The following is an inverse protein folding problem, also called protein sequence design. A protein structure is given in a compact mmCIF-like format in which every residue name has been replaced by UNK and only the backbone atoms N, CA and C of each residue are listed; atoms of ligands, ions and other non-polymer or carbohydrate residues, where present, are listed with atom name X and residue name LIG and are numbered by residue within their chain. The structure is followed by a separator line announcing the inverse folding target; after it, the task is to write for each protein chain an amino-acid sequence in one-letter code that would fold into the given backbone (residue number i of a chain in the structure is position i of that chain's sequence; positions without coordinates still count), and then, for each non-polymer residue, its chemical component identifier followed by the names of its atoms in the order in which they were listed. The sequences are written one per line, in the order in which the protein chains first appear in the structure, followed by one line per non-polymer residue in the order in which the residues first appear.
data_IF_899329443219
#
_entry.id   IF_899329443219
#
_cell.length_a   1.000
_cell.length_b   1.000
_cell.length_c   1.000
_cell.angle_alpha   90.00
_cell.angle_beta   90.00
_cell.angle_gamma   90.00
#
_symmetry.space_group_name_H-M   'P 1'
#
loop_
_entity.id
_entity.type
_entity.pdbx_description
1 polymer ?
#
# COMPACT_ATOMS: atom_id res chain seq x y z
N UNK A 1 8.87 -6.28 -1.90
CA UNK A 1 8.60 -5.79 -0.36
C UNK A 1 9.51 -5.67 0.22
N UNK A 2 10.24 -5.70 0.53
CA UNK A 2 11.44 -5.05 1.17
C UNK A 2 12.25 -4.07 0.59
N UNK A 3 12.22 -3.77 -0.61
CA UNK A 3 12.96 -2.42 -1.40
C UNK A 3 11.80 -1.45 -1.33
N UNK A 4 10.42 -2.03 -1.48
CA UNK A 4 9.32 -0.60 -1.27
C UNK A 4 9.34 -0.33 0.27
N UNK A 5 9.61 -0.86 1.01
CA UNK A 5 9.64 -0.77 2.38
C UNK A 5 10.47 -0.22 2.74
N UNK A 6 11.76 -0.05 2.16
CA UNK A 6 12.83 0.15 2.14
C UNK A 6 13.23 1.80 1.68
N UNK A 7 12.53 2.01 0.93
CA UNK A 7 12.51 3.33 0.31
C UNK A 7 11.07 4.06 0.03
N UNK A 8 10.26 3.89 0.87
CA UNK A 8 9.07 4.24 1.72
C UNK A 8 8.61 5.96 1.65
N UNK A 9 10.11 6.55 2.18
CA UNK A 9 10.27 7.88 2.16
C UNK A 9 10.66 8.56 0.92
N UNK A 10 11.02 7.85 -0.48
CA UNK A 10 11.14 8.05 -1.29
C UNK A 10 10.04 7.40 -2.24
N UNK A 11 8.62 8.12 -1.81
CA UNK A 11 7.58 7.05 -3.00
C UNK A 11 7.33 7.52 -4.31
N UNK A 12 8.05 8.26 -4.93
CA UNK A 12 8.16 8.67 -5.98
C UNK A 12 9.12 7.51 -7.13
N UNK A 13 9.77 6.69 -6.47
CA UNK A 13 11.18 5.40 -6.51
C UNK A 13 10.42 4.45 -6.48
N UNK A 14 9.22 4.39 -5.52
CA UNK A 14 9.13 2.70 -5.12
C UNK A 14 7.93 2.97 -5.87
N UNK A 15 6.80 3.99 -6.51
CA UNK A 15 5.59 3.87 -6.99
C UNK A 15 6.02 2.59 -8.46
N UNK A 16 6.16 2.68 -8.83
CA UNK A 16 6.47 1.87 -10.16
C UNK A 16 6.76 0.29 -9.71
N UNK A 17 7.16 -0.38 -8.53
CA UNK A 17 7.18 -1.70 -7.85
C UNK A 17 6.03 -1.76 -7.38
N UNK A 18 5.72 -0.53 -7.08
CA UNK A 18 4.15 -0.70 -6.19
C UNK A 18 2.80 -1.39 -7.19
N UNK A 19 3.06 -0.22 -8.50
CA UNK A 19 2.32 -0.65 -9.63
C UNK A 19 2.11 -2.03 -9.78
N UNK A 20 3.33 -2.32 -10.17
CA UNK A 20 3.76 -3.87 -10.99
C UNK A 20 3.35 -5.18 -9.87
N UNK A 21 3.20 -4.88 -9.02
CA UNK A 21 2.56 -6.07 -7.86
C UNK A 21 1.24 -6.12 -7.51
N UNK A 22 0.59 -4.75 -8.14
CA UNK A 22 -0.41 -4.27 -7.28
C UNK A 22 -1.11 -5.17 -9.01
N UNK A 23 -0.25 -4.55 -10.32
CA UNK A 23 -0.99 -5.33 -11.31
C UNK A 23 -1.12 -6.82 -11.54
N UNK A 24 -0.37 -7.22 -10.51
CA UNK A 24 -0.40 -9.03 -10.26
C UNK A 24 -1.59 -9.17 -9.65
N UNK A 25 -1.64 -8.40 -8.51
CA UNK A 25 -2.70 -9.02 -7.84
C UNK A 25 -4.15 -8.90 -8.68
N UNK A 26 -4.31 -7.52 -9.34
CA UNK A 26 -5.60 -7.22 -9.72
C UNK A 26 -6.22 -8.46 -10.72
N UNK A 27 -5.46 -9.39 -11.12
CA UNK A 27 -5.79 -10.28 -11.92
C UNK A 27 -6.25 -11.80 -11.04
N UNK A 28 -5.75 -11.63 -9.34
CA UNK A 28 -6.40 -12.69 -8.32
C UNK A 28 -7.92 -12.35 -7.73
N UNK A 29 -8.40 -11.12 -8.19
CA UNK A 29 -9.95 -11.32 -8.03
C UNK A 29 -10.02 -10.94 -6.43
N UNK A 30 -8.95 -10.04 -6.31
CA UNK A 30 -9.03 -9.51 -4.61
C UNK A 30 -9.58 -8.73 -4.10
N UNK A 31 -10.24 -8.72 -2.91
CA UNK A 31 -11.10 -7.75 -2.60
C UNK A 31 -9.93 -6.39 -1.84
N UNK A 32 -10.96 -5.20 -1.28
CA UNK A 32 -10.80 -3.94 -0.56
C UNK A 32 -9.63 -4.68 1.12
N UNK A 33 -10.96 -6.02 1.98
CA UNK A 33 -10.84 -6.62 2.74
C UNK A 33 -9.11 -7.34 2.75
N UNK A 34 -9.14 -8.15 1.19
CA UNK A 34 -7.69 -8.99 1.39
C UNK A 34 -6.36 -7.98 1.37
N UNK A 35 -6.84 -6.74 0.90
CA UNK A 35 -5.49 -5.62 1.50
C UNK A 35 -4.97 -5.62 2.94
N UNK A 36 -6.50 -5.46 3.07
CA UNK A 36 -6.58 -5.40 4.79
C UNK A 36 -5.90 -6.16 5.93
N UNK A 37 -6.61 -7.91 5.28
CA UNK A 37 -5.84 -9.01 5.80
C UNK A 37 -4.31 -9.09 5.73
N UNK A 38 -3.71 -8.89 4.81
CA UNK A 38 -2.57 -9.10 4.13
C UNK A 38 -1.92 -7.54 5.11
N UNK A 39 -1.58 -6.81 5.28
CA UNK A 39 -1.32 -5.95 6.33
C UNK A 39 -1.44 -6.27 7.68
N UNK A 40 -2.56 -6.92 7.91
CA UNK A 40 -2.41 -7.22 9.29
C UNK A 40 -1.57 -8.39 9.42
N UNK A 41 -1.42 -9.22 8.44
CA UNK A 41 -0.94 -10.80 8.70
C UNK A 41 0.59 -10.03 8.65
N UNK A 42 0.94 -9.04 8.00
CA UNK A 42 2.58 -8.75 8.08
C UNK A 42 2.89 -8.57 9.60
N UNK A 43 2.09 -7.11 9.64
CA UNK A 43 2.51 -6.95 11.22
C UNK A 43 2.21 -8.30 12.59
N UNK A 44 1.87 -9.40 12.24
CA UNK A 44 1.80 -10.73 13.01
C UNK A 44 2.81 -11.35 12.67
N UNK A 45 3.37 -11.48 11.31
CA UNK A 45 4.53 -12.23 11.19
C UNK A 45 5.93 -11.59 11.53
N UNK A 46 5.74 -9.94 11.68
CA UNK A 46 6.69 -9.28 12.20
C UNK A 46 7.16 -9.71 14.10
N UNK A 47 6.01 -9.39 14.50
CA UNK A 47 5.21 -9.38 15.78
C UNK A 47 6.34 -10.79 16.33
N UNK A 48 5.80 -11.85 15.21
CA UNK A 48 6.26 -13.47 16.12
C UNK A 48 7.76 -13.55 15.28
N UNK A 49 8.19 -13.34 14.14
CA UNK A 49 9.75 -13.05 13.87
C UNK A 49 11.08 -11.91 14.73
N UNK A 50 10.53 -10.83 15.30
CA UNK A 50 11.39 -10.09 15.86
C UNK A 50 10.87 -10.14 17.48
N UNK A 51 10.18 -11.29 17.86
CA UNK A 51 9.77 -10.87 19.28
C UNK A 51 9.66 -9.95 20.16
N UNK A 52 10.81 -10.15 20.81
CA UNK A 52 11.04 -9.41 22.45
C UNK A 52 11.83 -8.13 21.59
N UNK A 53 12.13 -8.13 20.52
CA UNK A 53 12.95 -6.71 19.41
C UNK A 53 11.40 -5.72 18.86
N UNK A 54 10.37 -6.60 18.57
CA UNK A 54 9.74 -5.57 18.18
C UNK A 54 8.86 -5.31 19.22
N UNK A 55 9.69 -3.66 19.25
CA UNK A 55 8.89 -2.79 20.62
C UNK A 55 7.51 -2.06 19.86
N UNK A 56 7.40 -0.82 21.11
CA UNK A 56 5.99 -0.05 20.28
C UNK A 56 6.53 0.71 19.78
N UNK A 57 7.91 1.63 19.29
CA UNK A 57 7.88 2.56 18.52
C UNK A 57 7.78 1.45 17.48
N UNK A 58 8.33 0.72 17.17
CA UNK A 58 8.62 -0.01 16.31
C UNK A 58 7.48 -0.53 15.15
N UNK A 59 6.72 -1.14 16.46
CA UNK A 59 5.10 -1.38 15.53
C UNK A 59 4.67 -0.24 15.45
N UNK A 60 4.38 1.19 15.73
CA UNK A 60 4.01 2.41 15.24
C UNK A 60 4.21 3.03 13.88
N UNK A 61 5.88 2.68 13.61
CA UNK A 61 6.64 2.97 12.44
C UNK A 61 5.79 2.10 11.68
N UNK A 62 5.77 0.66 11.39
CA UNK A 62 4.84 -0.31 10.93
C UNK A 62 3.78 -0.26 10.28
N UNK A 63 2.88 0.03 11.59
CA UNK A 63 1.72 0.04 11.64
C UNK A 63 1.68 1.88 10.49
N UNK A 64 2.57 3.25 10.50
CA UNK A 64 2.37 4.15 9.59
C UNK A 64 2.54 3.99 8.09
N UNK A 65 3.43 2.57 8.27
CA UNK A 65 4.56 2.36 6.21
C UNK A 65 2.80 1.49 6.27
N UNK A 66 2.52 0.80 6.31
CA UNK A 66 1.68 0.05 6.06
C UNK A 66 0.31 0.18 5.65
N UNK A 67 -0.25 1.47 6.23
CA UNK A 67 -1.40 2.27 5.88
C UNK A 67 -1.20 3.27 4.74
N UNK A 68 0.27 3.85 4.46
CA UNK A 68 0.35 4.27 3.40
C UNK A 68 0.91 2.87 2.55
N UNK A 69 0.76 2.00 2.77
CA UNK A 69 1.33 1.20 1.28
C UNK A 69 -0.23 0.62 1.49
N UNK A 70 -1.24 0.12 2.02
CA UNK A 70 -2.48 0.08 1.83
C UNK A 70 -3.67 0.91 0.69
N UNK A 71 -3.06 2.02 1.59
CA UNK A 71 -3.94 3.65 1.03
C UNK A 71 -3.64 3.20 -0.75
N UNK A 72 -2.27 3.26 -0.93
CA UNK A 72 -1.65 3.40 -2.60
C UNK A 72 -2.18 1.98 -3.37
N UNK A 73 -2.22 1.48 -2.60
CA UNK A 73 -2.99 -0.49 -3.15
C UNK A 73 -4.15 0.09 -3.83
N UNK A 74 -5.28 -0.01 -2.32
CA UNK A 74 -6.31 0.47 -2.85
C UNK A 74 -6.81 1.48 -3.53
N UNK A 75 -6.01 1.89 -3.44
CA UNK A 75 -6.47 3.61 -4.57
C UNK A 75 -5.89 2.60 -6.01
N UNK A 76 -5.49 2.29 -6.55
CA UNK A 76 -4.62 1.45 -7.63
C UNK A 76 -5.42 0.68 -7.98
N UNK A 77 -6.15 -0.29 -7.10
CA UNK A 77 -6.67 -1.70 -7.33
C UNK A 77 -8.31 -1.59 -7.04
N UNK A 78 -8.72 -0.64 -6.67
CA UNK A 78 -10.18 -0.16 -6.28
C UNK A 78 -10.89 1.08 -6.61
N UNK A 79 -10.12 1.88 -7.02
CA UNK A 79 -9.95 3.44 -7.61
C UNK A 79 -10.77 4.06 -6.00
N UNK A 80 -10.80 3.53 -4.76
CA UNK A 80 -10.50 4.24 -3.88
C UNK A 80 -10.56 5.32 -3.31
N UNK A 81 -9.53 6.49 -3.39
CA UNK A 81 -9.24 7.37 -3.70
C UNK A 81 -9.58 8.45 -3.95
N UNK A 82 -9.95 9.79 -3.62
CA UNK A 82 -10.37 11.04 -3.84
C UNK A 82 -9.06 11.16 -4.83
N UNK A 83 -8.03 11.47 -4.51
CA UNK A 83 -7.05 11.82 -5.76
C UNK A 83 -6.86 11.17 -7.35
N UNK A 84 -7.43 9.65 -7.44
CA UNK A 84 -8.05 9.11 -8.34
C UNK A 84 -9.53 10.02 -8.88
N UNK A 85 -9.84 10.01 -8.18
CA UNK A 85 -11.16 11.21 -8.71
C UNK A 85 -10.86 12.36 -9.06
N UNK A 86 -10.37 13.23 -8.39
CA UNK A 86 -9.34 14.15 -8.99
C UNK A 86 -8.56 14.49 -10.44
N UNK A 87 -8.20 13.16 -10.36
CA UNK A 87 -7.07 13.23 -11.32
C UNK A 87 -7.91 12.44 -12.98
N UNK A 88 -9.25 11.93 -12.52
CA UNK A 88 -9.80 11.37 -13.39
C UNK A 88 -11.04 12.93 -14.17
N UNK A 89 -11.15 13.58 -13.21
CA UNK A 89 -12.25 14.92 -13.42
C UNK A 89 -11.50 16.15 -14.08
N UNK A 90 -10.03 16.04 -14.20
CA UNK A 90 -8.78 17.13 -14.31
C UNK A 90 -9.16 16.28 -15.55
N UNK A 91 -8.58 14.87 -16.53
CA UNK A 91 -8.58 14.71 -17.27
C UNK A 91 -9.39 14.54 -18.25
N UNK A 92 -10.65 14.69 -17.76
CA UNK A 92 -11.80 15.03 -18.48
C UNK A 92 -12.18 16.29 -18.58
N UNK A 93 -11.89 17.85 -18.18
CA UNK A 93 -12.15 19.00 -18.51
C UNK A 93 -11.02 18.86 -19.81
N UNK A 94 -9.61 18.69 -19.36
CA UNK A 94 -8.59 18.69 -20.16
C UNK A 94 -9.16 18.27 -21.97
N UNK A 95 -10.24 17.74 -21.95
CA UNK A 95 -10.93 16.68 -23.38
C UNK A 95 -12.01 17.08 -23.48
N UNK A 96 -12.37 17.75 -23.40
CA UNK A 96 -14.08 18.50 -23.42
C UNK A 96 -13.65 20.25 -23.70
#
# INVERSE_FOLDING_TARGET
MERTITHLDRLLSVLPFIHYHANNLSKSGLTCQDVDLLCDAFIAALKIHLGREFTLNLEQAWRYALRMFNSIVKSYLFNTSNIVAINKSVQQQVNS
#
